data_IF_069228620812
#
_entry.id   IF_069228620812
#
_cell.length_a   1.000
_cell.length_b   1.000
_cell.length_c   1.000
_cell.angle_alpha   90.00
_cell.angle_beta   90.00
_cell.angle_gamma   90.00
#
_symmetry.space_group_name_H-M   'P 1'
#
loop_
_entity.id
_entity.type
_entity.pdbx_description
1 polymer ?
#
# COMPACT_ATOMS: atom_id res chain seq x y z
N UNK A 1 4.62 -27.12 8.25
CA UNK A 1 5.33 -25.97 7.60
C UNK A 1 6.66 -26.60 8.08
N UNK A 2 6.98 -27.00 9.63
CA UNK A 2 8.59 -27.75 10.43
C UNK A 2 8.82 -28.73 9.14
N UNK A 3 7.79 -29.86 8.79
CA UNK A 3 8.52 -30.95 8.05
C UNK A 3 8.87 -30.69 6.80
N UNK A 4 7.96 -29.92 5.83
CA UNK A 4 8.67 -29.18 4.77
C UNK A 4 10.16 -28.90 4.79
N UNK A 5 10.25 -28.42 6.03
CA UNK A 5 11.48 -27.08 5.73
C UNK A 5 12.60 -28.18 6.68
N UNK A 6 12.36 -29.40 7.11
CA UNK A 6 13.08 -30.11 7.16
C UNK A 6 13.77 -30.81 5.99
N UNK A 7 12.37 -31.84 5.54
CA UNK A 7 12.86 -31.83 4.04
C UNK A 7 13.49 -31.58 3.23
N UNK A 8 13.62 -30.49 2.83
CA UNK A 8 14.09 -28.94 2.21
C UNK A 8 15.15 -29.35 2.57
N UNK A 9 15.76 -28.99 4.06
CA UNK A 9 17.24 -29.27 4.52
C UNK A 9 17.98 -30.55 3.98
N UNK A 10 17.64 -31.56 4.16
CA UNK A 10 17.84 -33.20 3.86
C UNK A 10 18.48 -32.82 2.29
N UNK A 11 17.69 -32.50 1.61
CA UNK A 11 17.46 -32.77 0.02
C UNK A 11 18.69 -31.75 -0.30
N UNK A 12 19.00 -30.36 0.38
CA UNK A 12 19.91 -29.43 0.01
C UNK A 12 21.58 -30.28 0.70
N UNK A 13 21.42 -30.25 1.51
CA UNK A 13 22.63 -31.41 2.28
C UNK A 13 22.82 -32.79 1.09
N UNK A 14 21.93 -33.33 0.62
CA UNK A 14 22.19 -34.28 -0.14
C UNK A 14 22.71 -33.80 -1.94
N UNK A 15 22.76 -32.07 -1.79
CA UNK A 15 23.10 -31.45 -3.21
C UNK A 15 21.84 -31.54 -4.10
N UNK A 16 20.26 -32.63 -3.76
CA UNK A 16 19.55 -32.48 -4.45
C UNK A 16 18.95 -30.53 -5.03
N UNK A 17 18.71 -30.97 -6.42
CA UNK A 17 17.75 -29.29 -6.85
C UNK A 17 16.69 -29.61 -6.50
N UNK A 18 16.43 -27.75 -6.01
CA UNK A 18 15.12 -27.54 -5.34
C UNK A 18 14.14 -27.61 -7.03
N UNK A 19 13.09 -28.44 -6.97
CA UNK A 19 12.05 -28.13 -7.94
C UNK A 19 11.41 -26.77 -7.54
N UNK A 20 10.99 -25.69 -8.88
CA UNK A 20 10.93 -24.63 -8.41
C UNK A 20 9.80 -24.00 -9.85
N UNK A 21 8.60 -23.69 -9.20
CA UNK A 21 7.92 -23.06 -10.59
C UNK A 21 8.10 -21.69 -10.44
N UNK A 22 7.29 -21.57 -11.65
CA UNK A 22 7.12 -19.95 -12.09
C UNK A 22 6.36 -19.30 -10.66
N UNK A 23 6.30 -17.89 -10.78
CA UNK A 23 7.61 -17.51 -10.39
C UNK A 23 8.96 -17.69 -9.80
N UNK A 24 8.76 -18.25 -8.94
CA UNK A 24 10.14 -18.81 -7.98
C UNK A 24 11.32 -19.28 -8.60
N UNK A 25 11.29 -19.66 -9.70
CA UNK A 25 12.50 -19.56 -11.00
C UNK A 25 12.48 -18.55 -11.76
N UNK A 26 11.91 -17.73 -11.36
CA UNK A 26 12.40 -16.38 -12.13
C UNK A 26 11.87 -15.85 -13.45
N UNK A 27 10.78 -16.72 -14.16
CA UNK A 27 10.11 -16.98 -15.11
C UNK A 27 9.29 -16.24 -14.84
N UNK A 28 8.52 -15.72 -15.52
CA UNK A 28 7.06 -14.95 -15.75
C UNK A 28 6.05 -15.95 -15.38
N UNK A 29 4.92 -15.74 -14.95
CA UNK A 29 3.68 -16.45 -15.09
C UNK A 29 2.65 -15.62 -16.05
N UNK A 30 2.46 -16.03 -17.29
CA UNK A 30 2.06 -15.66 -17.84
C UNK A 30 0.57 -15.23 -18.05
N UNK A 31 -0.27 -15.96 -17.42
CA UNK A 31 -1.88 -15.78 -16.94
C UNK A 31 -1.69 -14.86 -16.03
N UNK A 32 -0.63 -14.00 -15.32
CA UNK A 32 -0.93 -13.14 -13.91
C UNK A 32 -0.20 -11.65 -15.17
N UNK A 33 0.30 -11.66 -16.46
CA UNK A 33 0.94 -10.41 -17.04
C UNK A 33 -0.39 -9.77 -17.15
N UNK A 34 -1.79 -9.65 -17.72
CA UNK A 34 -2.70 -8.98 -17.64
C UNK A 34 -3.39 -8.76 -16.43
N UNK A 35 -2.93 -9.05 -15.48
CA UNK A 35 -3.59 -8.71 -14.18
C UNK A 35 -2.55 -7.76 -13.74
N UNK A 36 -1.12 -7.76 -13.83
CA UNK A 36 -0.73 -7.13 -13.28
C UNK A 36 -0.77 -5.35 -14.24
N UNK A 37 -0.85 -5.71 -15.61
CA UNK A 37 -1.47 -4.45 -16.20
C UNK A 37 -2.64 -3.73 -16.16
N UNK A 38 -3.34 -4.31 -15.74
CA UNK A 38 -4.74 -3.92 -14.60
C UNK A 38 -4.61 -3.27 -13.48
N UNK A 39 -3.90 -4.26 -13.02
CA UNK A 39 -3.64 -3.18 -11.65
C UNK A 39 -2.47 -1.79 -11.82
N UNK A 40 -2.18 -1.80 -12.59
CA UNK A 40 -1.18 -0.68 -12.74
C UNK A 40 -2.09 0.66 -13.41
N UNK A 41 -3.14 0.30 -14.15
CA UNK A 41 -4.09 1.06 -14.53
C UNK A 41 -5.52 1.82 -13.85
N UNK A 42 -5.38 0.41 -13.18
CA UNK A 42 -6.47 1.18 -11.89
C UNK A 42 -5.35 1.82 -10.70
N UNK A 43 -4.43 1.55 -10.63
CA UNK A 43 -3.62 2.69 -10.10
C UNK A 43 -3.26 4.29 -10.05
N UNK A 44 -2.99 4.09 -11.49
CA UNK A 44 -3.39 5.53 -12.19
C UNK A 44 -5.22 6.18 -12.29
N UNK A 45 -6.00 5.54 -11.94
CA UNK A 45 -7.39 5.81 -11.93
C UNK A 45 -7.79 6.18 -10.58
N UNK A 46 -7.28 5.16 -9.81
CA UNK A 46 -7.15 5.81 -8.26
C UNK A 46 -6.32 6.94 -7.58
N UNK A 47 -5.33 7.14 -8.41
CA UNK A 47 -4.10 8.43 -7.57
C UNK A 47 -5.20 10.19 -8.13
N UNK A 48 -5.38 9.46 -9.54
CA UNK A 48 -6.00 11.08 -10.26
C UNK A 48 -7.37 11.02 -9.09
N UNK A 49 -8.29 10.07 -8.81
CA UNK A 49 -9.56 10.16 -8.81
C UNK A 49 -9.70 10.50 -7.13
N UNK A 50 -8.70 10.18 -6.66
CA UNK A 50 -8.11 10.75 -5.00
C UNK A 50 -7.97 12.21 -5.02
N UNK A 51 -6.80 12.94 -6.22
CA UNK A 51 -6.42 13.99 -6.36
C UNK A 51 -7.56 14.45 -6.50
N UNK A 52 -8.37 14.36 -7.65
CA UNK A 52 -9.60 14.99 -7.72
C UNK A 52 -10.76 15.40 -6.82
N UNK A 53 -10.97 14.03 -5.83
CA UNK A 53 -12.05 14.27 -4.72
C UNK A 53 -11.75 15.51 -3.88
N UNK A 54 -10.17 15.02 -3.33
CA UNK A 54 -9.55 16.06 -2.44
C UNK A 54 -9.62 17.14 -2.57
N UNK A 55 -10.10 17.90 -4.00
CA UNK A 55 -10.78 19.34 -4.27
C UNK A 55 -12.44 19.40 -3.31
N UNK A 56 -12.88 18.75 -3.25
CA UNK A 56 -14.18 18.58 -3.26
C UNK A 56 -14.72 18.22 -1.63
N UNK A 57 -14.47 17.07 -1.13
CA UNK A 57 -14.36 16.59 -0.28
C UNK A 57 -13.10 17.15 0.83
N UNK A 58 -13.79 17.50 2.04
CA UNK A 58 -12.39 17.50 2.71
C UNK A 58 -11.67 16.67 3.81
N UNK A 59 -10.34 16.66 4.14
CA UNK A 59 -9.97 15.76 4.69
C UNK A 59 -8.82 16.28 5.21
N UNK A 60 -9.17 15.58 6.79
CA UNK A 60 -8.32 16.52 7.49
C UNK A 60 -6.95 15.55 8.36
N UNK A 61 -5.86 16.28 8.44
CA UNK A 61 -4.57 14.94 8.94
C UNK A 61 -4.24 15.73 10.16
N UNK A 62 -3.85 14.82 11.64
CA UNK A 62 -3.88 15.31 13.06
C UNK A 62 -1.96 16.01 12.63
N UNK A 63 -1.59 16.97 12.83
CA UNK A 63 -0.41 17.51 12.89
C UNK A 63 0.40 16.81 14.20
N UNK A 64 -0.16 15.84 14.88
CA UNK A 64 0.81 15.50 16.32
C UNK A 64 0.57 14.09 16.53
N UNK A 65 -0.63 12.94 15.45
CA UNK A 65 -0.11 12.05 15.97
C UNK A 65 -1.11 11.59 14.49
N UNK A 66 -0.60 10.14 13.88
CA UNK A 66 -1.16 9.76 12.76
C UNK A 66 -2.20 9.42 12.27
N UNK A 67 -3.43 10.16 13.19
CA UNK A 67 -4.66 10.46 12.91
C UNK A 67 -5.46 10.69 11.81
N UNK A 68 -6.18 10.68 11.01
CA UNK A 68 -6.95 11.33 9.83
C UNK A 68 -8.64 11.14 9.96
N UNK A 69 -9.21 12.50 9.55
CA UNK A 69 -10.51 12.28 9.33
C UNK A 69 -10.87 12.78 7.98
N UNK A 70 -11.85 12.50 7.54
CA UNK A 70 -12.81 12.59 6.38
C UNK A 70 -14.22 12.99 6.77
N UNK A 71 -14.62 14.11 6.20
CA UNK A 71 -15.80 14.56 6.50
C UNK A 71 -15.66 16.55 6.60
N UNK A 72 -16.55 17.52 6.89
CA UNK A 72 -16.68 18.73 6.48
C UNK A 72 -16.19 19.24 7.38
N UNK A 73 -15.78 18.80 9.46
CA UNK A 73 -15.22 19.09 10.47
C UNK A 73 -14.34 18.35 10.58
N UNK A 74 -13.37 18.38 11.41
CA UNK A 74 -12.52 17.27 11.87
C UNK A 74 -12.92 16.65 13.33
N UNK A 75 -13.42 15.87 13.69
CA UNK A 75 -13.88 15.26 14.85
C UNK A 75 -13.16 15.39 16.17
N UNK A 76 -14.44 15.38 17.09
CA UNK A 76 -14.22 15.78 18.47
C UNK A 76 -13.70 14.66 19.42
N UNK A 77 -13.86 13.74 18.89
CA UNK A 77 -13.00 12.24 19.81
C UNK A 77 -11.52 12.61 20.45
N UNK A 78 -11.59 12.34 21.49
CA UNK A 78 -10.55 12.78 22.43
C UNK A 78 -9.48 11.46 22.77
N UNK A 79 -9.06 11.39 21.41
CA UNK A 79 -7.94 9.88 21.24
C UNK A 79 -6.55 10.89 20.80
N UNK A 80 -6.68 11.94 20.29
CA UNK A 80 -5.05 11.58 20.45
C UNK A 80 -3.86 11.41 21.25
N UNK A 81 -3.16 10.98 20.94
CA UNK A 81 -1.82 10.32 21.58
C UNK A 81 -0.42 11.07 20.99
N UNK A 82 -1.00 12.11 20.52
CA UNK A 82 0.46 13.25 20.19
C UNK A 82 1.18 13.65 20.88
N UNK A 83 2.06 14.22 20.72
CA UNK A 83 2.91 15.17 21.44
C UNK A 83 1.76 16.59 22.25
N UNK A 84 1.86 16.86 23.26
CA UNK A 84 1.22 17.93 23.97
C UNK A 84 -0.55 17.35 24.13
N UNK A 85 -0.78 16.24 24.05
CA UNK A 85 -2.34 15.82 24.28
C UNK A 85 -2.57 16.16 25.42
N UNK A 86 -2.19 16.19 26.17
CA UNK A 86 -2.73 16.80 28.02
C UNK A 86 -3.10 17.85 27.97
N UNK A 87 -2.54 19.25 27.48
CA UNK A 87 -2.64 20.91 27.26
C UNK A 87 -4.16 20.50 26.70
N UNK A 88 -4.34 19.97 25.44
CA UNK A 88 -5.19 20.00 24.52
C UNK A 88 -6.56 19.21 25.08
N UNK A 89 -6.51 18.33 26.13
CA UNK A 89 -7.55 17.42 26.19
C UNK A 89 -7.70 16.13 25.50
N UNK A 90 -6.70 16.12 24.86
CA UNK A 90 -6.06 14.69 24.04
C UNK A 90 -7.06 14.81 22.39
N UNK A 91 -7.52 16.21 22.39
CA UNK A 91 -8.12 16.71 20.77
C UNK A 91 -7.01 16.80 19.95
N UNK A 92 -7.69 16.69 18.67
CA UNK A 92 -6.42 16.39 17.52
C UNK A 92 -6.01 18.20 17.18
N UNK A 93 -5.31 18.35 16.61
CA UNK A 93 -4.97 19.70 15.93
C UNK A 93 -5.43 19.42 14.62
N UNK A 94 -5.92 19.03 13.99
CA UNK A 94 -6.72 19.08 12.51
C UNK A 94 -5.73 20.14 11.18
N UNK A 95 -5.04 19.69 10.25
CA UNK A 95 -5.04 20.58 9.29
C UNK A 95 -5.14 20.03 7.94
N UNK A 96 -5.61 20.68 6.82
CA UNK A 96 -5.79 19.79 5.49
C UNK A 96 -4.86 18.63 5.48
N UNK A 97 -5.69 17.67 4.85
CA UNK A 97 -4.43 16.40 4.50
C UNK A 97 -5.04 16.44 3.24
N UNK A 98 -3.56 15.28 2.79
CA UNK A 98 -3.25 15.10 1.55
C UNK A 98 -3.53 13.72 1.09
N UNK A 99 -3.45 13.37 -0.13
CA UNK A 99 -3.69 11.97 -0.84
C UNK A 99 -2.59 10.96 -0.12
N UNK A 100 -2.27 11.31 0.77
CA UNK A 100 -0.75 10.50 1.53
C UNK A 100 -1.33 10.58 2.80
N UNK A 101 -2.18 10.97 3.23
CA UNK A 101 -3.49 10.70 4.36
C UNK A 101 -4.34 9.95 4.10
N UNK A 102 -5.19 9.85 2.95
CA UNK A 102 -5.79 8.79 2.45
C UNK A 102 -5.52 7.24 1.53
N UNK A 103 -4.49 7.58 0.95
CA UNK A 103 -3.72 6.29 0.04
C UNK A 103 -2.42 6.29 1.03
N UNK A 104 -2.17 5.69 1.81
CA UNK A 104 -0.69 5.72 2.64
C UNK A 104 0.52 5.03 1.23
N UNK A 105 1.74 5.84 0.49
CA UNK A 105 2.49 5.45 -0.06
C UNK A 105 3.45 4.48 0.63
N UNK A 106 3.79 3.17 0.07
CA UNK A 106 4.36 2.19 -0.03
C UNK A 106 5.09 2.12 -0.82
N UNK A 107 6.93 2.36 -0.96
CA UNK A 107 7.85 2.09 -1.92
C UNK A 107 8.76 0.80 -1.46
N UNK A 108 9.09 0.03 -2.70
CA UNK A 108 10.12 -1.15 -2.47
C UNK A 108 11.61 -0.16 -3.22
N UNK A 109 12.41 -0.85 -3.37
CA UNK A 109 13.39 -0.69 -4.51
C UNK A 109 13.05 -1.62 -5.41
N UNK A 110 13.50 -0.70 -6.57
CA UNK A 110 13.64 -1.52 -7.50
C UNK A 110 14.76 -2.61 -8.22
N UNK A 111 14.17 -3.47 -8.72
CA UNK A 111 15.20 -4.71 -8.88
C UNK A 111 15.39 -5.18 -10.28
N UNK A 112 16.31 -4.71 -11.06
CA UNK A 112 16.49 -5.33 -12.46
C UNK A 112 16.25 -6.84 -12.70
N UNK A 113 16.99 -7.75 -11.58
CA UNK A 113 16.68 -8.97 -11.56
C UNK A 113 16.79 -9.48 -10.04
N UNK A 114 15.07 -9.62 -9.58
CA UNK A 114 15.03 -10.52 -8.05
C UNK A 114 15.94 -11.51 -7.60
N UNK A 115 16.50 -12.24 -8.41
CA UNK A 115 17.46 -13.14 -8.11
C UNK A 115 19.00 -12.71 -8.42
N UNK A 116 19.19 -11.53 -9.18
CA UNK A 116 20.20 -10.78 -9.29
C UNK A 116 21.19 -10.58 -7.54
N UNK A 117 21.91 -9.20 -7.35
CA UNK A 117 22.57 -9.03 -6.26
C UNK A 117 21.56 -7.89 -5.40
N UNK A 118 21.59 -8.74 -4.10
CA UNK A 118 20.86 -7.91 -3.48
C UNK A 118 21.20 -6.58 -2.85
N UNK A 119 20.12 -5.76 -3.09
CA UNK A 119 20.72 -4.18 -2.39
C UNK A 119 21.38 -4.14 -0.97
N UNK A 120 22.12 -3.92 -1.07
CA UNK A 120 23.16 -3.50 0.41
C UNK A 120 22.98 -2.12 0.56
N UNK A 121 23.27 -2.00 2.28
CA UNK A 121 23.20 -0.83 3.04
C UNK A 121 24.41 0.71 1.85
N UNK A 122 25.62 0.26 1.86
CA UNK A 122 26.24 0.93 0.93
C UNK A 122 25.95 1.11 -0.04
N UNK A 123 25.30 0.33 -1.12
CA UNK A 123 25.29 0.74 -2.50
C UNK A 123 23.73 1.04 -2.43
N UNK A 124 22.70 1.55 -1.61
CA UNK A 124 20.97 1.45 -1.72
C UNK A 124 20.56 3.12 -2.25
N UNK A 125 21.82 3.69 -2.81
CA UNK A 125 21.77 4.99 -2.95
C UNK A 125 21.61 5.02 -4.99
N UNK A 126 21.82 3.40 -5.36
CA UNK A 126 22.42 3.55 -6.99
C UNK A 126 20.86 2.40 -6.92
N UNK A 127 19.98 2.37 -6.55
CA UNK A 127 18.58 1.97 -6.64
C UNK A 127 17.56 2.63 -6.83
N UNK A 128 16.54 2.78 -7.62
CA UNK A 128 15.42 3.58 -7.29
C UNK A 128 14.33 2.95 -6.05
N UNK A 129 13.85 4.39 -5.65
CA UNK A 129 12.78 3.84 -4.61
C UNK A 129 11.29 3.92 -5.34
N UNK A 130 10.47 3.02 -5.84
CA UNK A 130 9.48 3.35 -6.65
C UNK A 130 8.07 2.49 -5.56
N UNK A 131 7.30 3.07 -6.07
CA UNK A 131 5.74 2.43 -5.25
C UNK A 131 5.70 0.74 -5.23
N UNK A 132 5.62 0.20 -4.03
CA UNK A 132 5.09 -1.17 -4.61
C UNK A 132 4.65 -2.11 -5.47
N UNK A 133 3.32 -1.38 -5.18
CA UNK A 133 2.34 -1.82 -6.35
C UNK A 133 3.09 -2.12 -7.65
N UNK A 134 3.35 -0.65 -7.96
CA UNK A 134 4.67 -0.40 -9.17
C UNK A 134 4.89 -1.43 -9.64
N UNK A 135 6.19 -1.62 -8.66
CA UNK A 135 7.49 -2.47 -8.41
C UNK A 135 7.05 -4.40 -8.76
N UNK A 136 5.99 -4.62 -7.72
CA UNK A 136 5.19 -6.31 -8.28
C UNK A 136 4.60 -5.86 -9.75
N UNK A 137 4.02 -5.01 -9.90
CA UNK A 137 3.81 -5.14 -11.86
C UNK A 137 5.06 -5.60 -12.77
N UNK A 138 5.53 -4.60 -12.51
CA UNK A 138 7.12 -5.09 -12.96
C UNK A 138 7.48 -6.42 -13.63
N UNK A 139 8.08 -6.53 -11.90
CA UNK A 139 8.32 -8.36 -11.76
C UNK A 139 7.07 -9.11 -11.96
N UNK A 140 5.99 -9.01 -12.28
CA UNK A 140 4.90 -9.24 -13.04
C UNK A 140 4.53 -9.52 -14.60
N UNK A 141 5.64 -8.56 -15.23
CA UNK A 141 5.41 -8.77 -16.35
C UNK A 141 5.16 -7.46 -16.81
N UNK A 142 4.99 -6.20 -16.22
CA UNK A 142 4.77 -4.93 -16.87
C UNK A 142 5.86 -4.63 -17.22
N UNK A 143 6.20 -4.20 -18.74
CA UNK A 143 7.08 -3.09 -19.04
C UNK A 143 7.16 -2.01 -19.05
N UNK A 144 7.80 -1.77 -18.11
CA UNK A 144 8.85 0.06 -17.80
C UNK A 144 9.38 0.86 -18.46
N UNK A 145 9.93 2.05 -19.98
CA UNK A 145 11.32 1.93 -19.89
C UNK A 145 12.19 2.32 -18.68
N UNK A 146 11.75 3.62 -18.33
CA UNK A 146 12.04 3.86 -17.14
C UNK A 146 12.92 2.62 -16.25
N UNK A 147 12.20 1.53 -15.65
CA UNK A 147 12.53 0.96 -14.25
C UNK A 147 12.80 -0.66 -15.46
N UNK A 148 13.66 -0.60 -16.12
CA UNK A 148 13.89 -2.03 -16.85
C UNK A 148 14.09 -3.21 -16.16
N UNK A 149 13.46 -4.87 -16.60
CA UNK A 149 13.56 -5.50 -15.46
C UNK A 149 13.95 -6.30 -16.16
N UNK A 150 14.90 -7.46 -16.13
CA UNK A 150 15.07 -8.25 -16.86
C UNK A 150 14.08 -9.35 -16.88
N UNK A 151 13.82 -10.19 -18.69
CA UNK A 151 12.82 -11.05 -18.19
C UNK A 151 13.63 -12.29 -18.65
N UNK A 152 13.43 -13.50 -17.24
CA UNK A 152 13.64 -14.72 -17.91
C UNK A 152 13.36 -15.49 -19.14
N UNK A 153 14.33 -15.95 -19.90
CA UNK A 153 13.87 -17.40 -20.52
C UNK A 153 14.34 -18.16 -20.13
N UNK A 154 15.12 -18.70 -19.68
CA UNK A 154 15.57 -19.64 -18.22
C UNK A 154 15.40 -19.96 -16.93
N UNK A 155 15.00 -21.13 -16.45
CA UNK A 155 14.86 -20.74 -14.94
C UNK A 155 16.03 -20.79 -14.30
N UNK A 156 16.43 -19.87 -12.71
CA UNK A 156 17.44 -20.00 -12.01
C UNK A 156 17.42 -21.14 -10.99
N UNK A 157 18.37 -21.86 -10.83
CA UNK A 157 18.52 -23.27 -10.07
C UNK A 157 19.16 -22.79 -8.66
N UNK A 158 18.43 -23.62 -7.96
CA UNK A 158 18.83 -23.61 -6.39
C UNK A 158 18.84 -24.57 -5.61
N UNK A 159 19.65 -24.95 -4.55
CA UNK A 159 19.77 -25.96 -3.31
C UNK A 159 19.55 -25.17 -2.51
N UNK A 160 18.87 -25.66 -2.01
CA UNK A 160 17.98 -25.39 -0.63
C UNK A 160 17.54 -24.07 -0.67
N UNK A 161 18.12 -22.91 0.26
CA UNK A 161 18.07 -21.35 -0.45
C UNK A 161 19.15 -20.64 -0.62
N UNK A 162 19.95 -21.03 -1.41
CA UNK A 162 21.24 -21.42 -2.05
C UNK A 162 20.86 -21.05 -3.74
N UNK A 163 21.12 -19.90 -4.71
CA UNK A 163 21.19 -19.96 -6.05
C UNK A 163 22.37 -20.48 -6.58
N UNK A 164 22.35 -21.77 -7.56
CA UNK A 164 23.47 -22.59 -8.02
C UNK A 164 23.60 -21.89 -9.55
N UNK A 165 22.78 -21.52 -10.09
CA UNK A 165 23.46 -21.21 -11.22
C UNK A 165 22.02 -19.64 -11.65
N UNK A 166 22.51 -18.77 -12.30
CA UNK A 166 21.71 -17.49 -12.98
C UNK A 166 21.57 -17.55 -14.03
N UNK A 167 21.72 -18.04 -14.96
CA UNK A 167 22.32 -18.28 -16.18
C UNK A 167 23.78 -17.17 -16.38
N UNK A 168 23.59 -16.32 -17.71
CA UNK A 168 24.67 -15.32 -18.06
C UNK A 168 24.50 -14.02 -16.97
N UNK A 169 25.59 -13.16 -16.85
CA UNK A 169 25.31 -11.88 -16.37
C UNK A 169 24.93 -11.09 -17.82
N UNK A 170 23.83 -10.09 -17.58
CA UNK A 170 23.17 -9.39 -18.22
C UNK A 170 23.26 -8.04 -17.59
N UNK A 171 24.04 -6.86 -18.55
CA UNK A 171 24.33 -5.67 -18.26
C UNK A 171 22.75 -4.45 -18.01
N UNK A 172 22.67 -3.73 -16.99
CA UNK A 172 21.26 -3.55 -16.78
C UNK A 172 21.02 -2.32 -18.00
N UNK A 173 20.44 -2.35 -18.77
CA UNK A 173 19.91 -1.14 -19.61
C UNK A 173 19.92 0.22 -18.81
N UNK A 174 20.19 0.96 -19.41
CA UNK A 174 19.88 2.25 -18.85
C UNK A 174 18.48 2.90 -18.61
N UNK A 175 18.15 3.58 -17.76
CA UNK A 175 16.83 3.94 -17.81
C UNK A 175 16.34 5.29 -19.11
N UNK A 176 15.22 4.66 -19.68
CA UNK A 176 14.71 5.89 -20.68
C UNK A 176 14.27 7.01 -19.50
N UNK A 177 14.95 8.42 -19.93
CA UNK A 177 15.00 9.20 -19.20
C UNK A 177 13.59 10.86 -20.33
N UNK A 178 13.35 10.28 -21.02
CA UNK A 178 12.48 11.15 -22.16
C UNK A 178 10.87 11.95 -21.33
N UNK A 179 10.85 13.04 -21.80
CA UNK A 179 9.75 14.46 -21.27
C UNK A 179 8.28 13.10 -21.26
N UNK A 180 7.86 12.46 -21.90
CA UNK A 180 6.89 11.48 -22.36
C UNK A 180 6.91 10.33 -20.57
N UNK A 181 8.22 10.11 -20.48
CA UNK A 181 8.50 9.10 -19.50
C UNK A 181 7.64 9.92 -17.84
N UNK A 182 8.58 11.17 -17.95
CA UNK A 182 8.33 11.86 -16.74
C UNK A 182 6.93 12.07 -16.43
N UNK A 183 5.97 12.13 -17.27
CA UNK A 183 4.30 12.51 -17.16
C UNK A 183 4.13 11.30 -16.71
N UNK A 184 4.26 10.15 -17.41
CA UNK A 184 3.78 8.83 -16.75
C UNK A 184 4.39 8.02 -15.51
N UNK A 185 5.74 8.54 -15.29
CA UNK A 185 6.12 8.39 -13.78
C UNK A 185 5.09 9.29 -12.25
N UNK A 186 4.96 10.23 -13.10
CA UNK A 186 4.42 11.34 -12.66
C UNK A 186 2.32 10.81 -12.10
N UNK A 187 2.06 10.28 -13.07
CA UNK A 187 0.40 9.26 -12.91
C UNK A 187 0.49 8.14 -11.49
N UNK A 188 2.09 7.35 -11.27
CA UNK A 188 2.38 6.21 -11.17
C UNK A 188 2.55 6.68 -9.27
N UNK A 189 2.95 7.83 -9.14
CA UNK A 189 3.01 8.10 -7.92
C UNK A 189 2.29 9.39 -6.96
N UNK A 190 2.20 9.15 -5.65
CA UNK A 190 1.12 9.86 -5.06
C UNK A 190 1.77 11.42 -4.73
N UNK A 191 3.27 11.08 -5.04
CA UNK A 191 3.89 12.57 -4.29
C UNK A 191 4.26 13.53 -5.25
N UNK A 192 3.65 13.04 -6.78
CA UNK A 192 3.57 14.22 -8.04
C UNK A 192 2.15 14.41 -7.71
N UNK A 193 2.57 15.91 -7.52
CA UNK A 193 0.94 16.29 -7.56
C UNK A 193 0.77 17.52 -8.58
N UNK A 194 0.11 16.80 -9.37
CA UNK A 194 -0.84 17.47 -10.64
C UNK A 194 -1.55 18.38 -10.21
N UNK A 195 -1.50 19.42 -10.22
CA UNK A 195 -2.94 20.05 -10.21
C UNK A 195 -4.26 19.72 -10.98
N UNK A 196 -4.98 18.54 -10.90
CA UNK A 196 -5.69 18.19 -11.06
C UNK A 196 -7.08 19.20 -10.87
N UNK A 197 -7.82 19.72 -11.98
CA UNK A 197 -8.75 20.24 -12.69
C UNK A 197 -10.05 19.92 -11.89
N UNK A 198 -10.88 20.53 -10.48
CA UNK A 198 -11.89 20.20 -9.70
C UNK A 198 -13.02 19.44 -10.97
N UNK A 199 -13.38 18.79 -10.35
CA UNK A 199 -14.63 18.16 -10.91
C UNK A 199 -15.74 18.88 -11.02
N UNK A 200 -17.20 19.35 -12.02
CA UNK A 200 -18.29 19.29 -11.87
C UNK A 200 -18.98 18.73 -10.97
N UNK A 201 -19.81 19.73 -10.02
CA UNK A 201 -20.60 18.80 -9.11
C UNK A 201 -21.20 17.21 -9.70
N UNK A 202 -22.25 16.97 -10.95
CA UNK A 202 -22.63 16.36 -12.04
C UNK A 202 -22.08 15.37 -12.18
N UNK A 203 -20.39 15.61 -11.81
CA UNK A 203 -19.61 14.23 -12.60
C UNK A 203 -18.77 13.51 -11.23
N UNK A 204 -18.93 14.90 -9.69
CA UNK A 204 -18.89 14.20 -8.94
C UNK A 204 -18.94 12.77 -8.22
N UNK A 205 -20.13 12.43 -8.11
CA UNK A 205 -21.19 11.10 -7.67
C UNK A 205 -20.68 10.09 -9.13
N UNK A 206 -19.73 10.24 -9.89
CA UNK A 206 -19.26 8.96 -11.15
C UNK A 206 -18.34 8.98 -10.81
N UNK A 207 -16.79 9.95 -10.78
CA UNK A 207 -16.02 9.85 -10.09
C UNK A 207 -15.76 9.21 -9.22
N UNK A 208 -16.53 9.62 -7.96
CA UNK A 208 -16.17 8.66 -6.28
C UNK A 208 -16.72 7.19 -6.96
N UNK A 209 -17.07 6.86 -7.67
CA UNK A 209 -18.12 5.65 -7.59
C UNK A 209 -16.35 4.72 -8.78
N UNK A 210 -16.39 5.51 -9.78
CA UNK A 210 -15.39 5.03 -10.80
C UNK A 210 -13.63 4.77 -9.80
N UNK A 211 -13.58 5.77 -8.83
CA UNK A 211 -12.68 5.93 -7.85
C UNK A 211 -12.63 5.08 -6.60
N UNK A 212 -13.59 4.05 -6.06
CA UNK A 212 -13.68 3.43 -5.54
C UNK A 212 -13.54 2.27 -6.25
N UNK A 213 -14.19 1.99 -6.95
CA UNK A 213 -14.24 0.61 -8.07
C UNK A 213 -12.62 0.11 -8.32
N UNK A 214 -11.58 1.58 -8.67
CA UNK A 214 -10.30 1.47 -9.13
C UNK A 214 -9.49 0.97 -7.50
N UNK A 215 -10.31 1.40 -6.36
CA UNK A 215 -9.40 1.25 -5.31
C UNK A 215 -9.95 -0.31 -4.95
N UNK A 216 -11.12 -0.92 -4.69
CA UNK A 216 -11.45 -2.25 -4.89
C UNK A 216 -10.56 -3.26 -5.84
N UNK A 217 -10.21 -2.66 -6.89
CA UNK A 217 -9.52 -4.16 -8.04
C UNK A 217 -8.29 -3.48 -8.16
N UNK A 218 -7.64 -2.36 -7.48
CA UNK A 218 -6.02 -2.33 -7.14
C UNK A 218 -5.52 -4.05 -6.15
N UNK A 219 -6.93 -3.27 -4.84
CA UNK A 219 -6.61 -4.63 -3.36
C UNK A 219 -6.39 -5.87 -3.61
N UNK A 220 -7.44 -6.23 -5.30
CA UNK A 220 -8.03 -7.37 -5.45
C UNK A 220 -7.28 -8.26 -6.47
N UNK A 221 -6.44 -7.24 -7.50
CA UNK A 221 -5.36 -7.91 -8.22
C UNK A 221 -4.21 -7.57 -7.80
N UNK A 222 -3.80 -7.16 -6.68
CA UNK A 222 -2.24 -6.85 -5.96
C UNK A 222 -2.38 -8.34 -5.11
N UNK A 223 -3.67 -8.91 -4.50
CA UNK A 223 -3.83 -10.24 -4.12
C UNK A 223 -3.68 -11.58 -5.24
N UNK A 224 -4.40 -11.24 -6.20
CA UNK A 224 -3.87 -12.22 -7.03
C UNK A 224 -2.54 -12.02 -7.85
N UNK A 225 -1.75 -11.02 -7.51
CA UNK A 225 0.06 -11.64 -8.01
C UNK A 225 0.05 -11.86 -7.05
N UNK A 226 -0.01 -11.50 -5.38
CA UNK A 226 0.84 -11.60 -4.15
C UNK A 226 0.23 -13.50 -3.86
N UNK A 227 -0.48 -13.86 -5.00
CA UNK A 227 -0.93 -15.36 -4.72
C UNK A 227 0.36 -16.64 -5.19
N UNK A 228 1.14 -15.50 -5.99
CA UNK A 228 2.27 -16.27 -6.55
C UNK A 228 3.81 -15.83 -6.82
N UNK A 229 3.50 -13.96 -6.62
CA UNK A 229 4.52 -13.27 -6.60
C UNK A 229 4.99 -13.07 -5.18
N UNK A 230 6.12 -13.37 -4.89
CA UNK A 230 6.68 -13.32 -3.40
C UNK A 230 6.82 -12.02 -2.93
N UNK A 231 6.72 -11.44 -2.13
CA UNK A 231 6.41 -10.17 -1.31
C UNK A 231 7.16 -9.96 -0.06
N UNK A 232 8.18 -9.51 0.15
CA UNK A 232 8.30 -9.17 1.88
C UNK A 232 8.18 -8.18 2.65
N UNK A 233 7.67 -8.18 3.96
CA UNK A 233 7.51 -7.00 4.74
C UNK A 233 8.18 -7.24 5.67
N UNK A 234 8.45 -6.06 6.44
CA UNK A 234 9.33 -6.20 7.51
C UNK A 234 8.48 -6.32 8.74
N UNK A 235 8.60 -7.24 9.58
CA UNK A 235 7.73 -6.90 10.61
C UNK A 235 7.93 -6.27 11.82
N UNK A 236 8.41 -5.25 11.71
CA UNK A 236 8.47 -3.99 12.43
C UNK A 236 8.71 -2.88 12.04
N UNK A 237 8.42 -2.11 10.95
CA UNK A 237 8.51 -1.37 10.39
C UNK A 237 7.93 -1.54 8.78
N UNK A 238 7.61 -0.31 8.28
CA UNK A 238 6.22 -0.31 6.67
C UNK A 238 7.38 -0.70 5.71
N UNK A 239 8.65 -1.34 5.43
CA UNK A 239 9.43 -1.31 4.95
C UNK A 239 8.62 -2.91 3.85
N UNK A 240 8.73 -2.63 2.38
CA UNK A 240 8.70 -3.74 1.90
C UNK A 240 9.56 -3.90 0.79
N UNK A 241 9.70 -5.04 0.26
CA UNK A 241 10.24 -5.37 -0.92
C UNK A 241 9.69 -6.65 -1.81
N UNK A 242 9.57 -6.30 -3.14
CA UNK A 242 9.04 -7.21 -4.10
C UNK A 242 10.45 -8.32 -4.66
N UNK A 243 10.44 -9.25 -3.67
CA UNK A 243 11.25 -10.21 -4.42
C UNK A 243 11.07 -11.20 -3.54
N UNK A 244 11.96 -12.47 -4.19
CA UNK A 244 12.06 -14.02 -3.28
C UNK A 244 12.58 -13.44 -1.73
N UNK A 245 13.69 -12.37 -1.45
CA UNK A 245 14.35 -12.39 -0.75
C UNK A 245 14.12 -10.79 -0.34
N UNK A 246 14.08 -10.15 0.83
CA UNK A 246 14.13 -8.59 1.36
C UNK A 246 15.57 -8.13 0.83
N UNK A 247 16.29 -7.41 1.52
CA UNK A 247 17.34 -6.24 1.15
C UNK A 247 18.14 -6.07 1.92
N UNK A 248 19.21 -5.98 2.13
CA UNK A 248 20.19 -6.17 3.37
C UNK A 248 20.76 -4.54 4.02
N UNK A 249 19.66 -3.84 2.89
CA UNK A 249 20.01 -2.53 3.87
C UNK A 249 19.62 -2.53 5.45
N UNK A 250 20.50 -1.28 6.23
CA UNK A 250 20.06 -1.60 7.76
C UNK A 250 19.16 -0.18 8.15
N UNK A 251 18.45 0.18 7.64
CA UNK A 251 17.52 0.97 7.96
C UNK A 251 16.09 0.93 8.55
N UNK A 252 16.05 -0.30 9.33
CA UNK A 252 15.14 -0.63 10.17
C UNK A 252 15.20 0.44 11.40
N UNK A 253 14.35 1.52 11.29
CA UNK A 253 13.65 2.34 12.61
C UNK A 253 13.38 1.93 13.61
N UNK A 254 12.61 0.72 14.26
CA UNK A 254 12.01 0.27 14.61
C UNK A 254 11.98 -0.02 16.20
N UNK A 255 11.52 0.20 17.34
CA UNK A 255 12.51 -0.39 18.31
C UNK A 255 13.16 -1.45 18.75
N UNK A 256 14.23 -1.08 19.41
CA UNK A 256 14.99 -2.08 19.46
C UNK A 256 16.06 -2.71 18.29
N UNK A 257 15.98 -2.13 17.49
CA UNK A 257 16.58 -1.59 16.15
C UNK A 257 18.27 -1.90 16.13
N UNK A 258 18.86 -1.57 17.17
CA UNK A 258 19.97 -1.24 17.70
C UNK A 258 20.46 -2.85 17.81
N UNK A 259 19.89 -3.27 18.44
CA UNK A 259 20.24 -5.07 18.53
C UNK A 259 20.04 -6.07 17.60
N UNK A 260 19.81 -5.39 16.18
CA UNK A 260 19.59 -5.76 15.13
C UNK A 260 20.22 -5.41 13.97
N UNK A 261 21.23 -4.47 14.70
CA UNK A 261 21.98 -3.51 13.84
C UNK A 261 21.80 -3.38 12.11
N UNK A 262 20.18 -2.57 12.72
CA UNK A 262 19.31 -1.81 11.71
C UNK A 262 18.97 -2.99 10.78
N UNK A 263 18.96 -4.03 10.63
CA UNK A 263 18.85 -5.14 9.82
C UNK A 263 17.06 -4.85 10.00
N UNK A 264 16.29 -5.10 8.58
CA UNK A 264 14.66 -5.84 8.72
C UNK A 264 14.78 -7.09 8.93
N UNK A 265 13.51 -7.66 10.27
CA UNK A 265 12.88 -8.52 10.54
C UNK A 265 11.99 -9.08 8.91
N UNK A 266 12.43 -10.14 7.85
CA UNK A 266 11.28 -10.02 6.93
C UNK A 266 10.83 -11.31 6.96
N UNK A 267 9.47 -11.05 6.34
CA UNK A 267 8.64 -12.15 6.62
C UNK A 267 7.73 -12.08 5.03
N UNK A 268 6.50 -12.72 4.75
CA UNK A 268 6.39 -12.81 3.60
C UNK A 268 5.24 -11.82 4.27
N UNK A 269 5.23 -10.89 3.01
CA UNK A 269 3.96 -9.43 3.14
C UNK A 269 2.15 -10.44 2.79
N UNK A 270 1.26 -9.83 3.69
CA UNK A 270 0.06 -10.18 3.26
C UNK A 270 -0.22 -8.62 2.53
N UNK A 271 -1.54 -8.54 1.99
CA UNK A 271 -2.14 -7.33 0.85
C UNK A 271 -1.72 -5.92 1.30
N UNK A 272 -2.16 -5.60 2.89
CA UNK A 272 -2.49 -4.59 3.73
C UNK A 272 -1.10 -4.02 4.21
N UNK A 273 0.21 -4.79 3.79
CA UNK A 273 1.51 -3.98 4.01
C UNK A 273 2.17 -3.68 2.97
N UNK A 274 0.89 -3.95 1.42
CA UNK A 274 1.59 -3.53 -0.20
C UNK A 274 0.79 -2.60 0.27
N UNK A 275 -0.72 -2.23 0.52
CA UNK A 275 -1.41 -1.37 0.03
C UNK A 275 -2.54 -1.05 1.56
N UNK A 276 -1.51 -0.50 2.48
CA UNK A 276 -2.16 -0.70 3.97
C UNK A 276 -3.61 0.64 4.14
N UNK A 277 -4.66 -0.35 4.85
CA UNK A 277 -5.86 0.70 5.12
C UNK A 277 -5.26 1.44 5.94
N UNK A 278 -5.41 3.13 6.12
CA UNK A 278 -6.05 3.79 6.60
C UNK A 278 -6.94 4.53 7.58
N UNK A 279 -7.71 3.41 8.39
CA UNK A 279 -8.96 3.84 8.78
C UNK A 279 -9.49 4.49 9.74
N UNK A 280 -10.23 5.16 9.42
CA UNK A 280 -10.87 6.79 9.78
C UNK A 280 -11.99 6.29 10.32
N UNK A 281 -12.78 7.22 11.21
CA UNK A 281 -14.18 6.66 11.32
C UNK A 281 -15.14 7.43 10.51
N UNK A 282 -16.63 6.73 10.45
CA UNK A 282 -17.59 6.80 9.54
C UNK A 282 -18.02 7.81 9.75
N UNK A 283 -18.39 8.78 8.92
CA UNK A 283 -19.65 9.94 9.36
C UNK A 283 -21.07 9.59 8.57
N UNK A 284 -21.62 9.20 9.18
CA UNK A 284 -23.33 8.68 8.46
C UNK A 284 -23.98 9.97 7.86
N UNK A 285 -23.83 11.45 8.80
CA UNK A 285 -24.49 12.32 8.65
C UNK A 285 -23.50 13.65 7.96
N UNK A 286 -23.18 13.94 6.86
CA UNK A 286 -21.95 15.44 7.06
C UNK A 286 -22.52 16.62 7.56
N UNK A 287 -23.62 16.10 7.02
CA UNK A 287 -24.76 17.55 7.83
C UNK A 287 -24.68 17.95 9.29
N UNK A 288 -24.40 16.66 9.76
CA UNK A 288 -24.76 16.57 11.74
C UNK A 288 -23.61 16.61 12.32
N UNK A 289 -23.95 16.82 13.71
CA UNK A 289 -23.00 16.82 14.75
C UNK A 289 -21.49 16.72 14.48
N UNK A 290 -20.46 16.95 14.68
CA UNK A 290 -19.42 16.42 14.34
C UNK A 290 -19.60 15.11 15.77
N UNK A 291 -18.49 13.97 15.38
CA UNK A 291 -18.53 13.13 15.83
C UNK A 291 -17.62 12.86 17.15
N UNK A 292 -18.25 12.69 18.43
CA UNK A 292 -17.81 13.17 19.77
C UNK A 292 -17.21 11.73 20.93
N UNK A 293 -16.48 11.81 21.70
CA UNK A 293 -16.18 10.74 22.65
C UNK A 293 -17.25 9.90 23.18
N UNK A 294 -18.32 10.34 23.47
CA UNK A 294 -19.39 10.21 24.55
C UNK A 294 -20.13 8.86 23.58
N UNK A 295 -20.05 9.23 22.34
CA UNK A 295 -20.75 8.29 21.47
C UNK A 295 -19.56 7.46 20.34
N UNK A 296 -18.41 7.08 21.04
CA UNK A 296 -17.63 6.70 20.20
C UNK A 296 -18.16 4.92 20.00
N UNK A 297 -18.63 4.08 21.05
CA UNK A 297 -19.18 3.06 20.88
C UNK A 297 -20.20 2.61 19.30
N UNK A 298 -20.75 3.54 19.23
CA UNK A 298 -21.66 3.48 18.10
C UNK A 298 -21.34 3.69 16.94
N UNK A 299 -19.93 4.57 16.73
CA UNK A 299 -19.17 4.95 15.73
C UNK A 299 -18.46 3.22 14.86
N UNK A 300 -18.41 3.51 12.94
CA UNK A 300 -18.16 2.90 12.93
C UNK A 300 -16.65 3.35 11.84
N UNK A 301 -16.16 2.87 11.67
CA UNK A 301 -14.63 2.82 10.81
C UNK A 301 -14.66 2.15 9.32
N UNK A 302 -13.85 2.99 8.50
CA UNK A 302 -13.70 2.58 6.95
C UNK A 302 -12.47 3.18 6.40
N UNK A 303 -11.03 2.49 5.58
CA UNK A 303 -10.46 3.04 4.95
C UNK A 303 -10.87 4.12 4.74
N UNK A 304 -9.58 5.18 4.65
CA UNK A 304 -9.99 6.54 4.32
C UNK A 304 -10.50 6.81 3.08
N UNK A 305 -9.62 5.86 1.85
CA UNK A 305 -10.81 5.81 0.56
C UNK A 305 -11.74 5.43 0.15
N UNK A 306 -12.14 4.53 1.29
CA UNK A 306 -13.71 4.31 0.93
C UNK A 306 -14.61 5.42 1.79
N UNK A 307 -14.30 5.77 2.58
CA UNK A 307 -14.67 7.04 3.38
C UNK A 307 -15.13 8.05 2.45
N UNK A 308 -13.54 8.43 2.05
CA UNK A 308 -13.79 9.70 0.91
C UNK A 308 -14.93 9.56 -0.27
N UNK A 309 -15.02 8.10 -0.84
CA UNK A 309 -15.62 7.79 -2.13
C UNK A 309 -17.18 8.39 -1.63
N UNK A 310 -17.54 7.41 0.05
CA UNK A 310 -18.76 7.57 0.28
C UNK A 310 -19.37 8.72 0.34
N UNK A 311 -18.59 9.50 1.34
CA UNK A 311 -18.93 11.16 0.82
C UNK A 311 -19.23 11.96 0.31
N UNK A 312 -18.20 11.11 -1.18
CA UNK A 312 -18.28 12.34 -2.42
C UNK A 312 -19.73 11.36 -3.46
N UNK A 313 -20.45 10.55 -2.44
CA UNK A 313 -21.71 10.04 -3.27
C UNK A 313 -21.65 8.84 -3.81
N UNK A 314 -20.55 8.08 -3.45
CA UNK A 314 -20.53 6.92 -4.24
C UNK A 314 -21.64 5.40 -2.76
N UNK A 315 -21.64 4.74 -3.56
CA UNK A 315 -22.33 3.94 -2.40
C UNK A 315 -21.34 2.99 -1.65
N UNK A 316 -22.08 2.45 -0.54
CA UNK A 316 -21.03 1.57 0.66
C UNK A 316 -21.01 0.31 0.04
N UNK A 317 -19.42 -0.05 -0.68
CA UNK A 317 -19.44 -1.30 -0.65
C UNK A 317 -19.97 -2.14 -0.02
N UNK A 318 -20.56 -3.65 0.06
CA UNK A 318 -20.90 -4.71 0.98
C UNK A 318 -20.01 -4.92 2.02
N UNK A 319 -18.36 -5.21 1.40
CA UNK A 319 -17.68 -5.66 2.37
C UNK A 319 -17.06 -4.70 3.19
N UNK A 320 -17.57 -3.82 3.11
CA UNK A 320 -17.32 -2.34 4.29
C UNK A 320 -18.78 -1.90 4.88
N UNK A 321 -19.48 -2.19 4.89
CA UNK A 321 -20.83 -1.83 5.46
C UNK A 321 -21.27 -2.20 6.72
N UNK A 322 -20.45 -3.22 7.45
CA UNK A 322 -21.00 -4.04 8.42
C UNK A 322 -19.68 -2.84 9.63
N UNK A 323 -18.22 -2.49 8.64
CA UNK A 323 -17.12 -1.96 9.44
C UNK A 323 -17.79 -0.33 9.63
N UNK A 324 -18.78 0.21 8.68
CA UNK A 324 -19.45 1.25 8.84
C UNK A 324 -19.98 1.64 9.93
N UNK A 325 -20.90 0.19 10.67
CA UNK A 325 -22.24 0.48 11.07
C UNK A 325 -23.18 0.91 10.60
N UNK A 326 -23.78 1.10 9.64
CA UNK A 326 -24.67 1.60 8.87
C UNK A 326 -26.35 0.99 9.40
N UNK A 327 -25.95 -0.32 10.71
CA UNK A 327 -27.28 -0.94 11.04
C UNK A 327 -27.49 -0.30 12.47
N UNK A 328 -26.55 0.94 12.77
CA UNK A 328 -26.38 0.76 14.58
C UNK A 328 -27.06 2.19 14.20
N UNK A 329 -28.23 2.88 14.72
CA UNK A 329 -28.83 3.63 15.35
C UNK A 329 -27.80 4.60 16.47
N UNK A 330 -27.65 5.89 15.98
CA UNK A 330 -26.31 6.84 16.84
C UNK A 330 -27.71 7.42 17.63
N UNK A 331 -27.80 7.40 19.24
CA UNK A 331 -28.56 7.89 20.08
C UNK A 331 -28.23 9.42 19.89
N UNK A 332 -29.38 10.15 20.18
CA UNK A 332 -29.41 11.38 19.96
C UNK A 332 -28.70 12.18 21.66
N UNK A 333 -28.52 13.33 21.47
CA UNK A 333 -27.99 14.14 22.67
C UNK A 333 -28.17 13.49 24.20
N UNK A 334 -29.59 13.61 24.34
CA UNK A 334 -30.16 13.33 25.63
C UNK A 334 -30.51 11.59 25.77
N UNK A 335 -30.38 10.93 24.77
CA UNK A 335 -30.32 9.36 24.72
C UNK A 335 -29.14 9.02 25.20
N UNK A 336 -27.82 9.56 24.32
CA UNK A 336 -26.72 9.33 24.95
C UNK A 336 -26.25 9.63 26.34
N UNK A 337 -26.88 10.49 26.49
CA UNK A 337 -26.61 11.11 28.83
C UNK A 337 -27.43 9.93 28.92
N UNK A 338 -28.36 8.98 28.75
CA UNK A 338 -28.97 7.77 29.80
C UNK A 338 -28.59 6.44 29.48
N UNK A 339 -27.86 6.24 28.58
CA UNK A 339 -26.89 4.89 27.93
C UNK A 339 -25.98 5.34 28.60
N UNK A 340 -25.38 6.16 29.37
CA UNK A 340 -23.93 6.58 29.81
C UNK A 340 -24.03 6.06 31.54
#
# INVERSE_FOLDING_TARGET
>A
MLQASRREKRLAQMHIEKPLEPPKNGLLVPELVPVAHEVLDNWKVLIRGLSQLLNVVSVYGCRKCPQVHVGPVGHQIQDCYGSGSQRRNSHHSWARGSINDVLIPIESYHLFDPFGRRVKHDTRFDYDRIPAIVELCIQAGVDLPQYPSRRRTAPVRMIGKKVIDRGEFVDEPKPQRSEHCVSLLAELDTFSNQQVQSPSPSNMKELAKRTLKAYLNVRRGVEQLMSKYTVKACGYCSEVHVGPWGHNVKLCGAFKHQWRDGKHGWQDAVVDEVIPPNYVWHVPDPSGSPLRSSLRSFYGKAPAVVELCVQAGAEIPDEYRAMMRTDIVIPDSVEARMAA
#
